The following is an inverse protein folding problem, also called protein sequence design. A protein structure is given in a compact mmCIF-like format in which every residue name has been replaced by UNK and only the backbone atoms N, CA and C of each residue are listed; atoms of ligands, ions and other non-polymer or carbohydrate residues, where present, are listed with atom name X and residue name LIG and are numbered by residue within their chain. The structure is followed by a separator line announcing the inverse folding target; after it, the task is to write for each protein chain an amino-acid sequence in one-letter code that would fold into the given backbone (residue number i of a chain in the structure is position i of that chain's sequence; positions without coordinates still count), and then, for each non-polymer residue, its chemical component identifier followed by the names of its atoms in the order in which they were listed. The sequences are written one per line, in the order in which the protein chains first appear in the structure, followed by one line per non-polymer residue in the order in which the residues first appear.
data_IF_325516575036
#
_entry.id   IF_325516575036
#
_cell.length_a   1.000
_cell.length_b   1.000
_cell.length_c   1.000
_cell.angle_alpha   90.00
_cell.angle_beta   90.00
_cell.angle_gamma   90.00
#
_symmetry.space_group_name_H-M   'P 1'
#
loop_
_entity.id
_entity.type
_entity.pdbx_description
1 polymer ?
#
# COMPACT_ATOMS: atom_id res chain seq x y z
N UNK A 1 10.28 9.32 17.45
CA UNK A 1 10.91 8.05 18.04
C UNK A 1 11.86 7.88 19.41
N UNK A 2 11.19 7.48 19.98
CA UNK A 2 12.64 7.36 21.75
C UNK A 2 13.33 6.86 21.60
N UNK A 3 14.95 7.59 21.78
CA UNK A 3 15.83 6.30 21.41
C UNK A 3 16.84 6.54 22.65
N UNK A 4 15.63 6.35 23.90
CA UNK A 4 16.44 6.36 25.12
C UNK A 4 15.34 5.19 26.02
N UNK A 5 15.78 4.23 27.04
CA UNK A 5 15.00 3.51 28.11
C UNK A 5 14.79 4.39 29.06
N UNK A 6 13.88 4.16 30.13
CA UNK A 6 13.51 4.26 31.11
C UNK A 6 14.79 4.27 32.13
N UNK A 7 15.36 4.73 32.89
CA UNK A 7 16.44 4.67 33.81
C UNK A 7 17.93 4.88 33.36
N UNK A 8 17.62 5.14 31.83
CA UNK A 8 19.04 5.18 31.17
C UNK A 8 19.59 6.02 31.76
N UNK A 9 21.26 6.57 31.80
CA UNK A 9 22.38 7.53 32.21
C UNK A 9 22.77 7.94 30.60
N UNK A 10 22.03 9.44 31.06
CA UNK A 10 22.67 10.21 29.65
C UNK A 10 23.61 11.43 29.74
N UNK A 11 24.13 11.53 28.28
CA UNK A 11 25.52 12.41 28.64
C UNK A 11 24.99 13.74 27.64
N UNK A 12 25.42 14.96 28.17
CA UNK A 12 25.44 15.98 27.29
C UNK A 12 25.82 15.33 25.86
N UNK A 13 24.71 16.21 24.77
CA UNK A 13 25.03 15.66 23.57
C UNK A 13 24.25 14.12 22.90
N UNK A 14 23.73 13.92 23.25
CA UNK A 14 22.89 12.31 23.39
C UNK A 14 21.95 12.69 22.75
N UNK A 15 21.32 11.93 22.22
CA UNK A 15 19.88 12.28 21.21
C UNK A 15 18.94 11.41 22.09
N UNK A 16 18.02 12.16 22.59
CA UNK A 16 17.01 11.47 22.96
C UNK A 16 16.21 11.33 22.64
N UNK A 17 15.13 11.83 21.71
CA UNK A 17 13.96 11.58 20.61
C UNK A 17 14.72 12.06 18.89
N UNK A 18 14.40 10.99 17.94
CA UNK A 18 14.34 11.76 16.86
C UNK A 18 13.00 11.87 16.51
N UNK A 19 12.47 12.92 16.42
CA UNK A 19 11.66 13.35 15.89
C UNK A 19 12.00 13.02 13.77
N UNK A 20 11.00 12.23 13.12
CA UNK A 20 10.49 11.85 11.77
C UNK A 20 10.74 13.54 11.27
N UNK A 21 11.98 13.98 10.80
CA UNK A 21 11.12 15.31 10.05
C UNK A 21 10.51 14.90 8.99
N UNK A 22 9.41 15.97 8.85
CA UNK A 22 8.62 16.07 8.45
C UNK A 22 9.13 16.29 7.57
N UNK A 23 9.66 15.70 6.38
CA UNK A 23 10.13 16.56 5.46
C UNK A 23 8.55 16.85 5.01
N UNK A 24 8.14 17.94 4.75
CA UNK A 24 7.50 18.81 3.91
C UNK A 24 7.39 18.41 2.75
N UNK A 25 6.45 17.13 2.92
CA UNK A 25 6.05 16.76 2.04
C UNK A 25 5.66 17.67 0.83
N UNK A 26 6.84 18.10 0.02
CA UNK A 26 6.41 18.50 -1.52
C UNK A 26 5.20 18.40 -1.75
N UNK A 27 3.98 19.22 -1.29
CA UNK A 27 2.87 18.80 -1.47
C UNK A 27 2.81 19.20 -3.11
N UNK A 28 3.19 18.35 -3.46
CA UNK A 28 2.75 18.05 -5.18
C UNK A 28 1.35 19.43 -5.20
N UNK A 29 1.90 20.35 -6.02
CA UNK A 29 1.12 21.58 -6.29
C UNK A 29 -0.03 21.30 -6.65
N UNK A 30 -1.15 20.16 -6.87
CA UNK A 30 -2.06 20.10 -6.95
C UNK A 30 -2.51 19.31 -5.78
N UNK A 31 -2.39 20.63 -4.23
CA UNK A 31 -3.30 20.19 -3.48
C UNK A 31 -4.82 20.92 -3.41
N UNK A 32 -5.87 20.35 -3.09
CA UNK A 32 -6.91 20.23 -2.90
C UNK A 32 -7.40 19.53 -3.79
N UNK A 33 -8.73 19.89 -4.64
CA UNK A 33 -9.85 18.84 -5.28
C UNK A 33 -9.40 18.54 -6.32
N UNK A 34 -8.55 18.56 -7.37
CA UNK A 34 -7.98 17.92 -8.13
C UNK A 34 -7.07 16.41 -7.30
N UNK A 35 -6.48 16.65 -6.28
CA UNK A 35 -5.84 15.74 -5.77
C UNK A 35 -7.14 14.52 -5.17
N UNK A 36 -8.04 14.61 -4.69
CA UNK A 36 -9.21 13.92 -4.80
C UNK A 36 -9.50 13.44 -6.21
N UNK A 37 -10.21 14.15 -7.32
CA UNK A 37 -9.99 13.40 -8.83
C UNK A 37 -9.12 12.58 -9.16
N UNK A 38 -7.76 12.80 -8.64
CA UNK A 38 -6.92 12.04 -8.73
C UNK A 38 -6.77 10.32 -7.65
N UNK A 39 -7.44 10.50 -6.63
CA UNK A 39 -7.91 9.51 -5.95
C UNK A 39 -8.84 8.43 -6.58
N UNK A 40 -9.73 9.34 -6.95
CA UNK A 40 -10.55 8.30 -7.64
C UNK A 40 -10.71 7.95 -9.01
N UNK A 41 -9.53 8.42 -9.55
CA UNK A 41 -9.57 8.18 -10.87
C UNK A 41 -8.23 6.94 -10.49
N UNK A 42 -8.16 6.32 -9.24
CA UNK A 42 -6.85 5.71 -9.11
C UNK A 42 -6.00 5.64 -9.97
N UNK A 43 -4.70 6.72 -9.98
CA UNK A 43 -3.86 7.41 -10.79
C UNK A 43 -2.43 6.65 -10.17
N UNK A 44 -1.64 6.31 -10.29
CA UNK A 44 -0.63 5.92 -9.76
C UNK A 44 0.25 7.06 -9.64
N UNK A 45 0.87 7.43 -8.31
CA UNK A 45 1.37 8.50 -8.31
C UNK A 45 3.40 8.68 -8.97
N UNK A 46 3.20 9.53 -8.99
CA UNK A 46 4.62 9.47 -10.01
C UNK A 46 6.18 9.26 -9.11
N UNK A 47 6.16 9.98 -8.14
CA UNK A 47 7.26 9.35 -7.12
C UNK A 47 6.21 8.26 -5.82
N UNK A 48 6.33 7.22 -6.32
CA UNK A 48 5.20 6.37 -5.69
C UNK A 48 5.84 6.11 -4.26
N UNK A 49 5.67 5.80 -3.19
CA UNK A 49 6.58 5.00 -1.88
C UNK A 49 6.58 3.55 -2.55
N UNK A 50 7.74 2.82 -1.80
CA UNK A 50 7.86 1.17 -1.84
C UNK A 50 7.58 1.38 -0.59
N UNK A 51 6.33 -0.09 -0.10
CA UNK A 51 6.08 -0.97 0.79
C UNK A 51 6.13 -2.20 0.59
N UNK A 52 6.90 -3.03 2.02
CA UNK A 52 7.44 -4.16 2.17
C UNK A 52 6.03 -4.77 2.00
N UNK A 53 6.50 -6.11 1.17
CA UNK A 53 5.21 -6.97 1.10
C UNK A 53 5.36 -8.28 1.84
N UNK A 54 6.39 -8.24 2.62
CA UNK A 54 6.57 -9.35 3.67
C UNK A 54 7.48 -8.80 5.19
N UNK A 55 7.19 -9.54 6.19
CA UNK A 55 8.26 -9.56 7.14
C UNK A 55 9.39 -10.07 7.19
N UNK A 56 10.74 -8.98 7.31
CA UNK A 56 12.14 -9.70 6.98
C UNK A 56 13.04 -8.87 7.82
N UNK A 57 14.36 -9.29 6.93
CA UNK A 57 15.26 -8.58 7.18
C UNK A 57 15.82 -8.13 6.01
N UNK A 58 16.39 -6.47 6.37
CA UNK A 58 16.81 -6.14 5.05
C UNK A 58 18.51 -6.02 5.17
N UNK A 59 18.69 -6.53 3.25
CA UNK A 59 20.10 -6.83 2.91
C UNK A 59 20.21 -5.87 1.70
N UNK A 60 21.23 -4.48 1.57
CA UNK A 60 21.59 -4.35 1.04
C UNK A 60 22.40 -4.88 -0.39
N UNK A 61 21.98 -5.17 -1.07
CA UNK A 61 22.98 -5.69 -2.52
C UNK A 61 23.54 -4.30 -3.18
N UNK A 62 24.15 -5.30 -4.12
CA UNK A 62 24.95 -4.67 -5.70
C UNK A 62 24.11 -3.89 -6.27
N UNK A 63 24.20 -2.67 -6.56
CA UNK A 63 23.96 -1.47 -7.71
C UNK A 63 23.73 -1.96 -9.35
N UNK A 64 22.67 -1.67 -9.45
CA UNK A 64 22.24 -2.13 -10.51
C UNK A 64 21.51 -1.54 -11.37
N UNK A 65 22.45 -0.22 -12.98
CA UNK A 65 21.92 0.30 -13.88
C UNK A 65 21.68 1.48 -13.12
N UNK A 66 22.16 1.97 -11.99
CA UNK A 66 22.49 3.01 -10.94
C UNK A 66 20.78 2.67 -10.40
N UNK A 67 20.75 1.77 -9.92
CA UNK A 67 19.65 1.73 -8.73
C UNK A 67 20.34 0.50 -7.84
N UNK A 68 19.83 1.20 -6.77
CA UNK A 68 20.39 0.48 -5.17
C UNK A 68 19.26 -0.82 -5.38
N UNK A 69 19.85 -2.18 -4.86
CA UNK A 69 19.09 -3.23 -4.80
C UNK A 69 18.85 -3.41 -3.35
N UNK A 70 17.74 -3.18 -2.82
CA UNK A 70 17.53 -3.54 -1.34
C UNK A 70 16.34 -5.41 -1.40
N UNK A 71 17.30 -6.19 -0.64
CA UNK A 71 16.15 -7.38 -0.96
C UNK A 71 15.97 -7.88 0.82
N UNK A 72 14.18 -7.77 1.00
CA UNK A 72 13.93 -8.37 2.21
C UNK A 72 13.84 -9.86 1.86
N UNK A 73 15.02 -10.44 2.97
CA UNK A 73 14.79 -11.83 3.85
C UNK A 73 13.65 -11.93 4.50
N UNK A 74 13.09 -13.18 4.35
CA UNK A 74 11.96 -13.35 5.22
C UNK A 74 12.51 -14.79 6.14
N UNK A 75 11.76 -15.63 7.08
CA UNK A 75 12.75 -16.06 8.13
C UNK A 75 12.25 -17.53 7.51
N UNK A 76 11.67 -17.68 6.02
CA UNK A 76 11.21 -18.94 5.09
C UNK A 76 12.58 -19.12 4.15
N UNK A 77 13.37 -17.85 3.97
CA UNK A 77 14.90 -17.74 3.04
C UNK A 77 14.19 -17.45 1.63
N UNK A 78 12.92 -17.08 1.57
CA UNK A 78 12.48 -15.96 0.71
C UNK A 78 13.03 -14.73 0.40
N UNK A 79 13.22 -14.36 -0.93
CA UNK A 79 13.84 -13.03 -0.65
C UNK A 79 12.73 -12.04 -1.43
N UNK A 80 12.46 -10.81 -1.34
CA UNK A 80 11.69 -10.39 -2.28
C UNK A 80 12.73 -9.22 -2.40
N UNK A 81 12.68 -8.82 -3.73
CA UNK A 81 13.89 -7.95 -4.22
C UNK A 81 13.55 -6.48 -4.74
N UNK A 82 13.94 -5.18 -4.28
CA UNK A 82 13.65 -4.03 -4.11
C UNK A 82 14.49 -3.41 -5.54
N UNK A 83 14.07 -2.41 -6.31
CA UNK A 83 15.12 -1.17 -6.57
C UNK A 83 14.78 0.05 -6.44
N UNK A 84 15.57 0.26 -5.22
CA UNK A 84 15.57 2.15 -5.57
C UNK A 84 16.23 3.13 -6.26
N UNK A 85 15.70 3.74 -6.84
CA UNK A 85 17.06 5.10 -7.33
C UNK A 85 17.91 5.28 -6.39
N UNK A 86 19.06 5.53 -7.09
CA UNK A 86 20.21 6.44 -6.31
C UNK A 86 19.70 8.20 -6.22
N UNK A 87 19.86 8.05 -5.15
CA UNK A 87 19.51 9.88 -4.11
C UNK A 87 18.48 9.69 -3.60
N UNK A 88 17.10 8.38 -3.22
CA UNK A 88 16.30 8.43 -2.25
C UNK A 88 16.72 7.83 -1.21
N UNK A 89 16.68 8.83 -0.19
CA UNK A 89 16.54 8.31 1.09
C UNK A 89 15.94 7.04 1.64
N UNK A 90 16.44 6.02 1.90
CA UNK A 90 15.78 4.80 2.84
C UNK A 90 15.65 5.17 4.56
N UNK A 91 15.01 4.77 5.08
CA UNK A 91 14.73 5.22 6.43
C UNK A 91 14.93 4.04 7.50
N UNK A 92 15.85 2.55 7.01
CA UNK A 92 16.58 1.63 7.23
C UNK A 92 17.72 1.37 7.36
N UNK A 93 18.48 0.74 7.79
CA UNK A 93 19.62 -0.03 7.94
C UNK A 93 19.98 -1.02 7.73
N UNK A 94 21.06 -1.43 7.29
CA UNK A 94 21.34 -2.80 7.00
C UNK A 94 20.98 -3.89 8.20
N UNK A 95 20.55 -4.49 7.56
CA UNK A 95 20.51 -5.99 8.85
C UNK A 95 18.85 -5.73 10.01
N UNK A 96 18.60 -4.09 9.46
CA UNK A 96 17.12 -4.15 10.59
C UNK A 96 15.63 -4.77 10.27
N UNK A 97 15.32 -5.41 10.97
CA UNK A 97 13.71 -5.77 10.56
C UNK A 97 12.86 -4.95 10.52
N UNK A 98 11.87 -5.58 9.03
CA UNK A 98 10.91 -4.45 8.54
C UNK A 98 9.61 -5.78 8.66
N UNK A 99 8.89 -5.06 8.84
CA UNK A 99 7.03 -5.65 8.82
C UNK A 99 6.49 -5.45 7.51
N UNK A 100 5.56 -6.33 6.99
CA UNK A 100 4.64 -5.86 5.83
C UNK A 100 4.15 -4.57 6.11
N UNK A 101 3.84 -4.21 5.20
CA UNK A 101 3.01 -2.66 5.28
C UNK A 101 4.16 -1.28 5.22
N UNK A 102 5.24 -1.75 6.06
CA UNK A 102 5.80 -0.30 6.36
C UNK A 102 6.42 0.26 5.07
N UNK A 103 6.94 1.33 4.93
CA UNK A 103 7.44 1.91 3.64
C UNK A 103 8.86 1.96 3.97
N UNK A 104 9.43 0.95 2.30
CA UNK A 104 11.02 1.14 2.25
C UNK A 104 11.48 2.61 1.82
N UNK A 105 10.42 3.34 1.05
CA UNK A 105 10.75 4.30 0.33
C UNK A 105 9.60 6.06 0.64
N UNK A 106 10.09 6.38 1.48
CA UNK A 106 9.37 7.76 1.19
C UNK A 106 8.76 7.92 0.06
N UNK A 107 7.50 8.51 0.24
CA UNK A 107 6.73 8.81 -1.08
C UNK A 107 5.02 9.06 -0.99
N UNK A 108 4.19 9.33 -1.77
CA UNK A 108 2.82 8.98 -1.76
C UNK A 108 2.79 6.99 -2.08
N UNK A 109 2.04 6.40 -1.20
CA UNK A 109 1.83 5.61 -1.30
C UNK A 109 0.56 4.85 -2.30
N UNK A 110 0.66 4.16 -3.63
CA UNK A 110 0.31 3.84 -4.41
C UNK A 110 -1.23 3.43 -4.42
N UNK A 111 -2.34 3.54 -4.33
CA UNK A 111 -3.08 2.91 -4.42
C UNK A 111 -3.61 1.59 -4.51
N UNK A 112 -2.89 1.03 -5.19
CA UNK A 112 -2.91 -0.12 -5.72
C UNK A 112 -2.42 -1.05 -4.66
N UNK A 113 -0.87 -0.75 -4.68
CA UNK A 113 -0.18 -1.25 -3.30
C UNK A 113 -0.69 -1.70 -2.08
N UNK A 114 -1.40 -0.39 -1.62
CA UNK A 114 -1.98 -0.53 -0.48
C UNK A 114 -2.99 -1.80 -0.24
N UNK A 115 -3.87 -1.97 -1.00
CA UNK A 115 -5.06 -3.05 -1.77
C UNK A 115 -4.17 -4.07 -1.92
N UNK A 116 -2.82 -4.54 -2.46
CA UNK A 116 -2.52 -5.75 -2.65
C UNK A 116 -2.02 -6.16 -1.51
N UNK A 117 -1.13 -5.59 -0.77
CA UNK A 117 -0.33 -5.62 0.45
C UNK A 117 -1.05 -5.61 2.10
N UNK A 118 -1.57 -4.55 1.98
CA UNK A 118 -2.10 -4.13 3.53
C UNK A 118 -3.75 -4.63 3.44
N UNK A 119 -4.09 -4.77 2.18
CA UNK A 119 -6.00 -4.95 2.05
C UNK A 119 -7.14 -4.60 1.84
N UNK A 120 -7.78 -4.26 1.68
CA UNK A 120 -9.09 -3.47 1.71
C UNK A 120 -9.94 -2.38 2.59
N UNK A 121 -9.36 -2.89 4.03
CA UNK A 121 -9.40 -2.01 5.39
C UNK A 121 -8.58 -0.72 5.30
N UNK A 122 -7.24 -0.94 5.23
CA UNK A 122 -6.46 -0.30 5.01
C UNK A 122 -6.53 0.80 4.09
N UNK A 123 -6.74 0.41 2.54
CA UNK A 123 -7.14 0.80 1.41
C UNK A 123 -8.30 2.17 1.48
N UNK A 124 -8.79 1.80 2.58
CA UNK A 124 -11.06 2.42 2.92
C UNK A 124 -10.51 3.36 3.68
N UNK A 125 -9.51 3.39 4.93
CA UNK A 125 -8.57 4.41 5.60
C UNK A 125 -7.89 5.48 5.29
N UNK A 126 -7.14 5.26 4.27
CA UNK A 126 -6.05 5.77 3.13
C UNK A 126 -7.17 6.81 2.61
N UNK A 127 -8.28 6.10 1.61
CA UNK A 127 -8.46 7.56 0.94
C UNK A 127 -9.70 7.79 1.81
N UNK A 128 -10.14 7.93 3.09
CA UNK A 128 -10.90 8.30 3.92
C UNK A 128 -9.94 9.79 4.57
N UNK A 129 -8.76 9.38 4.71
CA UNK A 129 -7.77 9.89 5.46
C UNK A 129 -7.29 11.42 4.23
N UNK A 130 -6.84 11.02 3.44
CA UNK A 130 -6.59 11.57 2.04
C UNK A 130 -8.04 12.65 1.93
N UNK A 131 -9.02 12.24 1.59
CA UNK A 131 -9.95 12.90 0.84
C UNK A 131 -10.29 14.05 2.08
N UNK A 132 -10.67 13.27 3.03
CA UNK A 132 -11.30 14.28 4.58
C UNK A 132 -9.98 15.35 4.81
N UNK A 133 -8.81 15.45 4.72
CA UNK A 133 -7.78 15.89 4.42
C UNK A 133 -7.93 17.21 3.49
N UNK A 134 -8.24 17.06 2.67
CA UNK A 134 -8.34 17.70 1.81
C UNK A 134 -9.42 18.83 2.03
N UNK A 135 -11.05 18.14 1.99
CA UNK A 135 -12.29 18.85 2.52
C UNK A 135 -11.85 19.44 3.56
N UNK A 136 -11.39 19.09 4.55
CA UNK A 136 -10.99 20.05 5.99
C UNK A 136 -10.41 21.66 5.90
N UNK A 137 -9.34 21.21 5.13
CA UNK A 137 -8.35 22.43 4.52
C UNK A 137 -9.16 23.55 4.14
N UNK A 138 -10.51 23.08 3.05
CA UNK A 138 -11.25 23.77 2.54
C UNK A 138 -12.98 24.03 3.41
N UNK A 139 -12.36 23.99 4.86
CA UNK A 139 -13.47 24.29 6.17
C UNK A 139 -14.99 23.69 5.53
N UNK A 140 -15.06 22.55 4.83
CA UNK A 140 -16.31 21.59 4.38
C UNK A 140 -15.97 20.04 5.46
N UNK A 141 -17.07 19.87 5.82
CA UNK A 141 -17.08 18.96 6.60
C UNK A 141 -18.05 17.88 6.16
N UNK A 142 -17.37 16.87 5.78
CA UNK A 142 -18.54 15.49 5.38
C UNK A 142 -17.93 14.12 5.84
N UNK A 143 -19.53 13.47 5.55
CA UNK A 143 -19.16 11.92 6.49
C UNK A 143 -18.36 11.18 5.75
N UNK A 144 -17.95 10.07 6.31
CA UNK A 144 -16.70 9.33 5.91
C UNK A 144 -17.52 8.01 4.91
N UNK A 145 -18.95 8.29 5.50
CA UNK A 145 -19.73 6.86 4.28
C UNK A 145 -19.90 7.42 3.01
N UNK A 146 -20.23 8.89 2.84
CA UNK A 146 -19.80 9.51 1.68
C UNK A 146 -18.49 8.73 0.78
N UNK A 147 -17.53 8.51 1.11
CA UNK A 147 -16.31 8.44 0.73
C UNK A 147 -15.86 6.73 0.51
N UNK A 148 -16.60 6.09 1.39
CA UNK A 148 -16.89 4.76 1.44
C UNK A 148 -17.22 3.98 0.83
N UNK A 149 -18.86 4.64 0.55
CA UNK A 149 -19.18 4.17 -1.02
C UNK A 149 -19.13 4.49 -1.90
N UNK A 150 -18.24 5.41 -2.76
CA UNK A 150 -17.12 5.47 -3.62
C UNK A 150 -16.25 4.45 -3.68
N UNK A 151 -15.47 4.45 -2.76
CA UNK A 151 -14.19 3.01 -2.64
C UNK A 151 -15.17 1.73 -2.73
N UNK A 152 -16.27 1.51 -2.09
CA UNK A 152 -17.02 0.46 -2.53
C UNK A 152 -17.19 0.06 -3.77
N UNK A 153 -17.84 1.30 -4.48
CA UNK A 153 -17.52 0.94 -6.02
C UNK A 153 -16.46 0.93 -6.87
N UNK A 154 -15.44 1.60 -6.42
CA UNK A 154 -14.39 1.24 -6.99
C UNK A 154 -13.68 -0.14 -6.56
N UNK A 155 -14.21 -0.96 -5.57
CA UNK A 155 -13.74 -2.13 -5.12
C UNK A 155 -15.01 -3.01 -5.60
N UNK A 156 -15.72 -3.11 -6.54
CA UNK A 156 -16.58 -3.41 -7.41
C UNK A 156 -15.99 -5.14 -8.09
N UNK A 157 -15.32 -4.56 -8.64
CA UNK A 157 -14.32 -6.12 -9.61
C UNK A 157 -13.18 -7.05 -9.36
N UNK A 158 -13.62 -7.66 -9.74
CA UNK A 158 -12.41 -9.19 -9.33
C UNK A 158 -11.75 -9.46 -10.66
N UNK A 159 -10.48 -9.33 -10.67
CA UNK A 159 -9.57 -10.13 -12.02
C UNK A 159 -9.24 -11.68 -11.47
N UNK A 160 -9.92 -12.21 -12.40
CA UNK A 160 -9.49 -14.09 -12.14
C UNK A 160 -8.45 -14.38 -12.35
N UNK A 161 -7.55 -14.99 -11.74
CA UNK A 161 -6.03 -15.31 -11.71
C UNK A 161 -6.48 -16.97 -11.54
N UNK A 162 -7.50 -17.56 -11.62
CA UNK A 162 -7.68 -19.40 -11.97
C UNK A 162 -9.30 -19.38 -12.28
N UNK A 163 -8.80 -20.06 -13.37
CA UNK A 163 -10.62 -20.45 -13.79
C UNK A 163 -11.10 -21.58 -12.57
N UNK A 164 -10.35 -22.43 -12.03
CA UNK A 164 -10.69 -23.54 -11.71
C UNK A 164 -11.70 -24.79 -12.61
N UNK A 165 -12.75 -24.98 -12.19
CA UNK A 165 -13.77 -25.83 -12.64
C UNK A 165 -15.00 -24.75 -13.09
N UNK A 166 -14.89 -23.18 -13.47
CA UNK A 166 -16.00 -22.21 -13.64
C UNK A 166 -15.82 -21.98 -15.13
N UNK A 167 -16.58 -21.22 -15.84
CA UNK A 167 -16.80 -20.70 -16.93
C UNK A 167 -15.98 -19.42 -17.24
N UNK A 168 -15.73 -18.89 -16.54
CA UNK A 168 -14.86 -18.10 -15.66
C UNK A 168 -13.36 -17.90 -16.94
N UNK A 169 -12.83 -16.82 -17.32
CA UNK A 169 -11.71 -17.06 -18.39
C UNK A 169 -10.54 -16.30 -17.33
N UNK A 170 -9.31 -16.58 -17.35
CA UNK A 170 -8.15 -16.30 -16.60
C UNK A 170 -7.88 -14.87 -17.03
N UNK A 171 -7.48 -13.91 -16.35
CA UNK A 171 -7.74 -12.56 -16.68
C UNK A 171 -8.72 -11.41 -17.19
N UNK A 172 -10.14 -12.52 -17.12
CA UNK A 172 -11.36 -11.82 -16.65
C UNK A 172 -11.52 -10.93 -15.78
N UNK A 173 -12.05 -9.55 -15.95
CA UNK A 173 -12.88 -8.72 -14.89
C UNK A 173 -14.29 -9.15 -14.56
N UNK A 174 -14.56 -9.74 -13.50
CA UNK A 174 -15.88 -9.67 -13.45
C UNK A 174 -16.64 -9.14 -12.12
N UNK A 175 -17.96 -8.81 -11.91
CA UNK A 175 -18.79 -8.15 -10.62
C UNK A 175 -18.23 -9.33 -9.48
N UNK A 176 -17.90 -8.60 -8.49
CA UNK A 176 -17.69 -9.67 -7.03
C UNK A 176 -18.81 -10.30 -6.67
N UNK A 177 -19.79 -10.10 -6.65
CA UNK A 177 -21.00 -10.72 -6.83
C UNK A 177 -21.63 -11.98 -7.52
N UNK A 178 -21.12 -11.76 -8.51
CA UNK A 178 -21.23 -12.79 -9.81
C UNK A 178 -19.96 -13.89 -9.43
N UNK A 179 -19.07 -13.25 -8.98
CA UNK A 179 -17.67 -14.23 -8.60
C UNK A 179 -18.10 -14.89 -8.04
N UNK A 180 -18.64 -14.45 -6.55
CA UNK A 180 -19.07 -14.67 -5.59
C UNK A 180 -20.07 -16.23 -5.43
N UNK A 181 -20.92 -15.73 -5.98
CA UNK A 181 -22.23 -16.65 -6.70
C UNK A 181 -21.69 -17.66 -7.14
N UNK A 182 -21.17 -18.24 -8.57
CA UNK A 182 -20.36 -18.96 -9.12
C UNK A 182 -19.29 -19.87 -8.24
N UNK A 183 -18.79 -19.24 -7.37
CA UNK A 183 -18.04 -20.30 -6.49
C UNK A 183 -18.63 -20.79 -5.53
N UNK A 184 -19.83 -20.37 -5.05
CA UNK A 184 -20.77 -21.09 -4.38
C UNK A 184 -21.46 -21.80 -4.93
N UNK A 185 -21.87 -21.97 -6.08
CA UNK A 185 -22.41 -22.99 -6.71
C UNK A 185 -21.60 -24.10 -6.93
N UNK A 186 -20.25 -24.27 -7.42
CA UNK A 186 -18.74 -24.57 -7.64
C UNK A 186 -18.40 -25.78 -6.18
N UNK A 187 -18.59 -25.14 -5.12
CA UNK A 187 -18.75 -25.88 -3.95
C UNK A 187 -19.59 -26.28 -3.37
N UNK A 188 -20.79 -26.06 -4.01
CA UNK A 188 -22.13 -26.79 -3.76
C UNK A 188 -21.66 -27.94 -4.46
N UNK A 189 -21.37 -28.13 -5.39
CA UNK A 189 -21.26 -29.18 -6.50
C UNK A 189 -20.05 -30.21 -6.08
N UNK A 190 -19.36 -30.10 -5.04
CA UNK A 190 -17.99 -30.76 -4.92
C UNK A 190 -17.05 -30.07 -5.93
N UNK A 191 -16.58 -28.66 -7.15
CA UNK A 191 -15.98 -28.22 -7.65
C UNK A 191 -15.18 -27.42 -7.44
N UNK A 192 -13.69 -27.89 -7.66
CA UNK A 192 -12.68 -26.74 -7.71
C UNK A 192 -13.08 -25.27 -8.03
N UNK A 193 -13.24 -24.09 -6.84
CA UNK A 193 -13.40 -22.64 -7.34
C UNK A 193 -12.43 -21.99 -8.26
N UNK A 194 -13.23 -20.77 -8.58
CA UNK A 194 -12.48 -19.81 -9.55
C UNK A 194 -11.31 -19.15 -8.28
N UNK A 195 -10.34 -19.14 -8.32
CA UNK A 195 -9.37 -17.43 -7.54
C UNK A 195 -9.53 -16.65 -8.05
N UNK A 196 -9.81 -15.76 -7.56
CA UNK A 196 -9.56 -14.23 -7.99
C UNK A 196 -8.89 -12.96 -7.49
N UNK A 197 -8.50 -11.90 -7.62
CA UNK A 197 -8.16 -10.88 -6.50
C UNK A 197 -9.01 -9.91 -7.07
N UNK A 198 -9.56 -8.99 -5.91
CA UNK A 198 -9.83 -7.84 -5.76
C UNK A 198 -8.99 -6.69 -6.99
N UNK A 199 -9.58 -6.09 -7.53
CA UNK A 199 -8.63 -4.59 -8.21
C UNK A 199 -9.43 -3.78 -7.61
N UNK A 200 -8.43 -2.27 -7.83
CA UNK A 200 -8.66 -0.79 -7.43
C UNK A 200 -9.38 -0.47 -8.97
N UNK A 201 -10.57 0.08 -9.63
CA UNK A 201 -10.51 0.77 -10.87
C UNK A 201 -10.97 2.06 -10.56
N UNK A 202 -10.06 3.16 -11.21
CA UNK A 202 -11.38 4.31 -11.29
C UNK A 202 -12.69 4.48 -11.11
N UNK A 203 -13.62 5.97 -11.22
CA UNK A 203 -14.93 5.98 -11.41
C UNK A 203 -15.00 6.72 -12.75
#
# INVERSE_FOLDING_TARGET
ILSIKDGQKISAGDVLARLPKETSKTKDITGGLPRVAELFEARRPKDSAIIAENDGTIQFGKEVRGKQKISIVTADGNSSNYLIPKGKHTNFSQGEKIKKGEYLLDGAPAPHDILRILGVEALTEYFISEVQEVYRMQGVVINDKHIETIVRQMLKKVEIKASGDSSLLTGETVDRIYFDKINSDLIGKNKKPAKGERILLGI
#
